data_IF_104063895172
#
_entry.id   IF_104063895172
#
_cell.length_a   1.000
_cell.length_b   1.000
_cell.length_c   1.000
_cell.angle_alpha   90.00
_cell.angle_beta   90.00
_cell.angle_gamma   90.00
#
_symmetry.space_group_name_H-M   'P 1'
#
loop_
_entity.id
_entity.type
_entity.pdbx_description
1 polymer ?
#
# COMPACT_ATOMS: atom_id res chain seq x y z
N UNK A 1 36.60 7.98 14.81
CA UNK A 1 36.25 7.33 13.59
C UNK A 1 35.02 6.55 13.74
N UNK A 2 33.85 7.10 13.79
CA UNK A 2 32.51 6.29 13.05
C UNK A 2 32.78 5.02 12.57
N UNK A 3 32.06 4.26 12.95
CA UNK A 3 31.95 2.98 12.45
C UNK A 3 31.44 3.09 10.59
N UNK A 4 30.62 3.79 10.37
CA UNK A 4 30.40 3.80 9.19
C UNK A 4 31.59 4.70 8.26
N UNK A 5 32.81 5.73 8.81
CA UNK A 5 33.63 6.05 8.15
C UNK A 5 35.07 4.79 7.70
N UNK A 6 34.89 3.97 9.15
CA UNK A 6 35.83 2.59 9.17
C UNK A 6 35.17 1.93 7.59
N UNK A 7 34.15 1.78 7.51
CA UNK A 7 33.59 0.87 6.41
C UNK A 7 33.62 1.96 5.12
N UNK A 8 33.69 3.24 5.39
CA UNK A 8 33.96 3.72 3.83
C UNK A 8 35.57 3.47 3.02
N UNK A 9 36.20 3.55 4.37
CA UNK A 9 37.90 3.49 3.99
C UNK A 9 37.73 1.72 3.56
N UNK A 10 37.31 0.87 4.07
CA UNK A 10 37.57 -0.58 4.22
C UNK A 10 36.76 -0.86 2.58
N UNK A 11 35.98 0.33 1.99
CA UNK A 11 35.76 0.00 0.33
C UNK A 11 36.43 0.30 -0.61
N UNK A 12 37.32 1.69 0.08
CA UNK A 12 38.52 1.91 -0.75
C UNK A 12 39.11 1.24 -1.59
N UNK A 13 39.42 0.13 -1.27
CA UNK A 13 40.14 -0.69 -1.08
C UNK A 13 39.49 -2.43 -2.25
N UNK A 14 38.45 -1.89 -2.21
CA UNK A 14 37.18 -3.17 -3.19
C UNK A 14 36.57 -2.72 -4.06
N UNK A 15 36.29 -0.86 -4.26
CA UNK A 15 35.67 -0.14 -4.88
C UNK A 15 36.11 0.99 -5.48
N UNK A 16 36.00 1.47 -6.83
CA UNK A 16 36.71 2.69 -7.16
C UNK A 16 36.12 3.89 -6.05
N UNK A 17 37.16 5.07 -5.81
CA UNK A 17 36.80 5.90 -4.79
C UNK A 17 36.04 7.26 -5.12
N UNK A 18 35.50 6.94 -6.50
CA UNK A 18 34.76 8.31 -7.13
C UNK A 18 33.27 7.76 -6.67
N UNK A 19 32.84 6.21 -6.34
CA UNK A 19 32.05 5.83 -5.84
C UNK A 19 31.53 5.32 -4.69
N UNK A 20 32.76 5.58 -3.77
CA UNK A 20 32.47 5.41 -2.34
C UNK A 20 31.31 6.34 -1.50
N UNK A 21 31.14 7.49 -2.29
CA UNK A 21 30.20 8.44 -1.81
C UNK A 21 28.23 7.78 -2.08
N UNK A 22 28.70 7.18 -2.92
CA UNK A 22 27.16 6.77 -3.62
C UNK A 22 27.26 5.50 -2.83
N UNK A 23 27.75 4.82 -2.48
CA UNK A 23 27.62 3.62 -1.83
C UNK A 23 27.81 3.95 -0.29
N UNK A 24 28.32 4.33 0.09
CA UNK A 24 27.83 4.89 2.08
C UNK A 24 26.52 5.46 1.55
N UNK A 25 26.07 6.84 0.70
CA UNK A 25 24.36 6.93 0.66
C UNK A 25 23.58 6.11 0.51
N UNK A 26 23.69 4.71 -0.05
CA UNK A 26 23.23 3.70 -0.67
C UNK A 26 23.28 2.69 1.46
N UNK A 27 24.09 2.74 1.48
CA UNK A 27 24.50 1.93 2.72
C UNK A 27 23.52 2.78 3.99
N UNK A 28 23.55 3.78 4.27
CA UNK A 28 22.63 4.67 4.95
C UNK A 28 21.41 4.85 4.70
N UNK A 29 21.14 4.27 3.35
CA UNK A 29 19.38 4.41 3.24
C UNK A 29 18.75 3.24 3.34
N UNK A 30 19.32 2.33 3.03
CA UNK A 30 19.26 0.73 3.51
C UNK A 30 19.32 0.65 4.85
N UNK A 31 20.07 1.13 5.92
CA UNK A 31 20.26 0.98 7.43
C UNK A 31 18.71 1.72 7.50
N UNK A 32 18.00 3.25 7.19
CA UNK A 32 17.00 3.45 7.22
C UNK A 32 15.87 2.34 6.80
N UNK A 33 15.62 2.29 6.16
CA UNK A 33 14.84 1.05 5.35
C UNK A 33 14.34 -0.25 6.49
N UNK A 34 15.73 -0.74 6.77
CA UNK A 34 15.47 -2.03 7.50
C UNK A 34 14.97 -1.39 9.13
N UNK A 35 14.83 0.08 9.27
CA UNK A 35 13.89 0.25 10.55
C UNK A 35 12.45 0.34 10.72
N UNK A 36 11.98 0.29 8.82
CA UNK A 36 11.06 0.26 8.56
C UNK A 36 9.94 -1.00 8.38
N UNK A 37 9.11 -1.31 9.58
CA UNK A 37 8.35 -2.68 9.74
C UNK A 37 7.79 -3.66 8.56
N UNK A 38 7.17 -2.66 7.43
CA UNK A 38 6.55 -3.04 6.49
C UNK A 38 7.72 -3.16 5.24
N UNK A 39 9.01 -2.65 4.95
CA UNK A 39 9.90 -2.61 3.93
C UNK A 39 10.79 -4.01 3.92
N UNK A 40 10.83 -4.79 3.28
CA UNK A 40 11.20 -6.34 2.88
C UNK A 40 12.68 -5.98 3.23
N UNK A 41 13.61 -4.93 3.91
CA UNK A 41 14.60 -5.12 4.44
C UNK A 41 14.56 -5.32 6.31
N UNK A 42 13.32 -4.91 6.68
CA UNK A 42 13.02 -5.39 7.85
C UNK A 42 13.29 -6.74 8.43
N UNK A 43 14.40 -6.64 10.00
CA UNK A 43 14.85 -7.99 9.64
C UNK A 43 14.02 -9.19 10.61
N UNK A 44 12.81 -9.13 10.13
CA UNK A 44 12.26 -10.57 10.45
C UNK A 44 12.63 -12.04 10.89
N UNK A 45 13.73 -12.41 11.52
CA UNK A 45 13.90 -13.52 11.43
C UNK A 45 14.87 -14.25 10.36
N UNK A 46 15.68 -12.89 9.64
CA UNK A 46 16.70 -12.68 9.08
C UNK A 46 17.83 -11.28 9.04
N UNK A 47 18.80 -11.43 8.23
CA UNK A 47 20.16 -10.28 8.44
C UNK A 47 19.68 -9.92 7.05
N UNK A 48 19.39 -8.09 6.83
CA UNK A 48 19.23 -7.82 5.16
C UNK A 48 20.92 -7.28 5.32
N UNK A 49 21.83 -7.75 3.96
CA UNK A 49 22.81 -7.47 3.81
C UNK A 49 22.21 -7.41 2.10
N UNK A 50 23.47 -5.86 2.01
CA UNK A 50 23.58 -5.09 0.50
C UNK A 50 24.94 -5.39 -0.19
N UNK A 51 24.76 -6.01 -1.13
CA UNK A 51 25.38 -6.42 -2.12
C UNK A 51 25.37 -5.31 -3.48
N UNK A 52 26.56 -4.68 -3.35
CA UNK A 52 27.00 -3.45 -3.74
C UNK A 52 27.68 -3.94 -5.29
N UNK A 53 26.95 -3.66 -6.15
CA UNK A 53 27.36 -4.19 -7.74
C UNK A 53 28.18 -3.22 -8.37
N UNK A 54 29.09 -3.03 -9.29
CA UNK A 54 29.94 -2.17 -10.20
C UNK A 54 30.69 -2.73 -11.04
N UNK A 55 30.14 -2.48 -12.21
CA UNK A 55 30.87 -2.95 -13.73
C UNK A 55 32.26 -2.26 -13.68
N UNK A 56 33.59 -3.15 -14.01
CA UNK A 56 34.55 -2.52 -14.35
C UNK A 56 35.07 -3.05 -16.19
N UNK A 57 34.52 -2.17 -17.04
CA UNK A 57 34.67 -2.97 -18.19
C UNK A 57 34.05 -4.09 -18.65
N UNK A 58 34.64 -5.50 -17.99
CA UNK A 58 34.45 -6.44 -18.48
C UNK A 58 34.20 -7.30 -17.07
N UNK A 59 34.27 -7.01 -16.44
CA UNK A 59 34.16 -7.82 -14.46
C UNK A 59 33.29 -7.19 -13.86
N UNK A 60 32.19 -7.39 -13.31
CA UNK A 60 31.71 -7.42 -12.02
C UNK A 60 32.09 -7.42 -10.26
N UNK A 61 32.78 -6.25 -10.19
CA UNK A 61 32.73 -6.73 -8.43
C UNK A 61 31.34 -6.31 -7.74
N UNK A 62 31.93 -7.24 -6.85
CA UNK A 62 30.63 -7.05 -5.77
C UNK A 62 31.35 -7.32 -4.02
N UNK A 63 30.20 -6.38 -3.64
CA UNK A 63 30.96 -6.00 -2.24
C UNK A 63 29.59 -6.52 -1.13
N UNK A 64 29.83 -7.18 -0.44
CA UNK A 64 28.63 -7.44 0.16
C UNK A 64 28.80 -6.97 1.61
N UNK A 65 27.84 -6.11 2.16
CA UNK A 65 27.63 -5.07 3.63
C UNK A 65 26.66 -5.62 4.21
N UNK A 66 26.72 -5.25 5.89
CA UNK A 66 25.57 -5.21 6.56
C UNK A 66 25.53 -3.93 6.67
N UNK A 67 23.87 -3.37 6.29
CA UNK A 67 23.45 -1.70 6.73
C UNK A 67 23.46 -1.84 8.05
N UNK A 68 22.90 -2.52 9.15
CA UNK A 68 22.60 -2.54 10.17
C UNK A 68 23.91 -2.79 10.70
N UNK A 69 25.22 -3.43 10.76
CA UNK A 69 26.03 -3.43 11.68
C UNK A 69 27.31 -2.63 10.80
N UNK A 70 27.15 -2.09 9.77
CA UNK A 70 28.00 -1.35 8.98
C UNK A 70 29.43 -1.74 8.65
N UNK A 71 29.48 -3.11 8.41
CA UNK A 71 30.48 -4.00 8.29
C UNK A 71 30.69 -5.04 6.92
N UNK A 72 31.50 -5.05 6.59
CA UNK A 72 32.02 -5.77 5.41
C UNK A 72 31.85 -7.28 5.39
N UNK A 73 30.92 -8.45 5.01
CA UNK A 73 30.51 -9.44 4.88
C UNK A 73 31.47 -10.61 4.13
N UNK A 74 32.09 -11.38 4.79
CA UNK A 74 32.68 -12.39 3.94
C UNK A 74 32.03 -14.16 4.48
N UNK A 75 33.19 -14.71 3.47
CA UNK A 75 33.17 -16.11 3.95
C UNK A 75 32.70 -16.48 5.40
N UNK A 76 33.68 -15.78 6.26
CA UNK A 76 33.95 -16.37 7.38
C UNK A 76 33.10 -15.51 8.69
N UNK A 77 32.62 -14.40 8.36
CA UNK A 77 31.15 -13.65 8.99
C UNK A 77 30.32 -13.79 8.24
N UNK A 78 29.64 -14.59 7.28
CA UNK A 78 28.03 -14.87 6.87
C UNK A 78 27.58 -15.01 7.95
N UNK A 79 26.31 -14.64 7.91
CA UNK A 79 25.04 -15.19 8.47
C UNK A 79 24.36 -16.30 7.91
N UNK A 80 23.98 -17.37 8.53
CA UNK A 80 23.23 -18.32 8.26
C UNK A 80 21.85 -17.81 7.53
N UNK A 81 21.22 -17.16 8.03
CA UNK A 81 19.77 -16.66 7.62
C UNK A 81 20.07 -14.59 7.22
N UNK A 82 20.26 -14.97 5.75
CA UNK A 82 20.38 -13.74 5.01
C UNK A 82 19.53 -13.64 4.01
N UNK A 83 19.04 -12.37 3.89
CA UNK A 83 19.02 -11.86 2.63
C UNK A 83 19.65 -10.80 2.14
N UNK A 84 19.75 -11.17 0.77
CA UNK A 84 20.71 -10.09 0.02
C UNK A 84 19.94 -9.70 -0.64
N UNK A 85 20.19 -8.15 -0.69
CA UNK A 85 19.32 -7.09 -1.47
C UNK A 85 20.68 -6.32 -2.26
N UNK A 86 20.16 -6.05 -4.17
CA UNK A 86 21.05 -5.38 -4.76
C UNK A 86 21.28 -4.10 -4.89
N UNK A 87 22.14 -3.53 -4.95
CA UNK A 87 22.30 -2.17 -5.56
C UNK A 87 23.23 -1.83 -6.72
N UNK A 88 22.89 -1.44 -7.59
CA UNK A 88 24.06 -1.29 -8.71
C UNK A 88 24.43 0.22 -8.48
N UNK A 89 25.99 0.49 -8.17
CA UNK A 89 26.86 1.38 -8.51
C UNK A 89 26.16 2.21 -9.89
N UNK A 90 26.38 1.32 -10.98
CA UNK A 90 26.22 2.17 -12.32
C UNK A 90 24.47 2.47 -12.51
N UNK A 91 23.82 1.94 -12.17
CA UNK A 91 22.22 2.20 -12.50
C UNK A 91 21.28 2.63 -11.52
N UNK A 92 21.53 2.46 -9.94
CA UNK A 92 20.42 2.54 -9.11
C UNK A 92 20.98 3.86 -8.65
N UNK A 93 20.14 4.81 -7.96
CA UNK A 93 20.50 6.13 -7.24
C UNK A 93 19.39 5.81 -5.89
N UNK A 94 20.21 7.06 -5.21
CA UNK A 94 19.55 7.42 -4.05
C UNK A 94 19.21 8.50 -4.01
N UNK A 95 17.90 9.20 -3.75
CA UNK A 95 17.39 10.36 -4.17
C UNK A 95 17.32 10.78 -2.51
N UNK A 96 17.73 11.68 -1.98
CA UNK A 96 16.80 12.21 -0.38
C UNK A 96 16.37 13.73 -1.19
N UNK A 97 15.09 13.76 -1.00
CA UNK A 97 14.46 14.84 -1.65
C UNK A 97 13.02 14.87 -0.77
N UNK A 98 12.67 16.08 -1.06
CA UNK A 98 11.03 16.56 -0.32
C UNK A 98 9.92 16.57 -1.98
N UNK A 99 8.84 16.16 -1.76
CA UNK A 99 7.94 15.91 -2.31
C UNK A 99 6.47 16.47 -1.16
N UNK A 100 6.03 17.45 -1.85
CA UNK A 100 5.02 18.47 -1.18
C UNK A 100 4.76 18.55 0.69
N UNK A 101 6.29 18.94 0.90
CA UNK A 101 6.95 19.73 2.21
C UNK A 101 7.46 18.03 3.01
N UNK A 102 7.09 17.35 2.36
CA UNK A 102 7.33 15.61 3.19
C UNK A 102 8.69 15.00 2.88
N UNK A 103 9.57 15.26 3.69
CA UNK A 103 10.78 14.19 3.79
C UNK A 103 11.05 13.12 2.62
N UNK A 104 11.31 12.87 1.82
CA UNK A 104 11.34 11.38 0.60
C UNK A 104 13.14 10.96 0.75
N UNK A 105 12.64 9.98 1.16
CA UNK A 105 14.15 9.13 0.76
C UNK A 105 13.84 7.83 -0.30
N UNK A 106 14.20 8.25 -1.57
CA UNK A 106 13.91 7.07 -2.77
C UNK A 106 14.95 6.58 -3.22
N UNK A 107 14.94 5.08 -3.33
CA UNK A 107 15.83 4.33 -3.57
C UNK A 107 15.87 3.46 -5.17
N UNK A 108 16.46 3.38 -6.30
CA UNK A 108 15.69 2.30 -7.41
C UNK A 108 16.41 3.08 -8.70
N UNK A 109 16.62 2.70 -9.53
CA UNK A 109 16.81 3.15 -10.51
C UNK A 109 15.94 4.57 -11.52
N UNK A 110 16.39 5.70 -12.20
CA UNK A 110 16.21 6.62 -12.42
C UNK A 110 14.35 6.95 -12.70
N UNK A 111 14.29 6.08 -13.50
CA UNK A 111 12.90 5.89 -14.34
C UNK A 111 11.74 5.90 -12.87
N UNK A 112 12.16 4.65 -12.40
CA UNK A 112 11.12 3.97 -11.34
C UNK A 112 11.02 5.11 -10.14
N UNK A 113 11.92 6.10 -9.85
CA UNK A 113 12.41 6.74 -8.95
C UNK A 113 11.09 8.00 -9.55
N UNK A 114 11.00 8.34 -10.86
CA UNK A 114 10.37 9.52 -11.49
C UNK A 114 8.92 9.16 -11.38
N UNK A 115 8.40 7.74 -11.38
CA UNK A 115 6.91 7.15 -11.43
C UNK A 115 6.66 7.13 -10.25
N UNK A 116 7.47 6.93 -9.07
CA UNK A 116 7.66 7.51 -7.78
C UNK A 116 6.81 8.82 -7.30
N UNK A 117 7.74 9.53 -8.14
CA UNK A 117 7.60 11.12 -7.62
C UNK A 117 6.43 11.45 -7.81
N UNK A 118 6.02 11.23 -9.10
CA UNK A 118 5.06 11.45 -9.89
C UNK A 118 3.43 10.90 -9.25
N UNK A 119 3.79 9.69 -8.97
CA UNK A 119 2.70 8.79 -8.04
C UNK A 119 2.33 10.23 -6.68
N UNK A 120 3.24 10.26 -6.35
CA UNK A 120 3.59 10.82 -4.61
C UNK A 120 3.00 12.18 -4.55
N UNK A 121 3.36 13.03 -5.74
CA UNK A 121 2.66 14.17 -6.07
C UNK A 121 1.55 14.42 -6.79
N UNK A 122 0.51 13.21 -7.41
CA UNK A 122 -0.42 12.89 -7.25
C UNK A 122 -1.35 12.89 -6.06
N UNK A 123 -0.90 12.06 -5.19
CA UNK A 123 -1.48 11.31 -3.42
C UNK A 123 -1.32 12.37 -2.58
N UNK A 124 0.11 12.76 -2.27
CA UNK A 124 0.18 13.38 -1.43
C UNK A 124 -0.74 14.69 -0.91
N UNK A 125 -0.89 15.44 -1.71
CA UNK A 125 -2.21 17.01 -1.43
C UNK A 125 -3.34 16.53 -1.40
N UNK A 126 -3.97 15.52 -2.17
CA UNK A 126 -4.94 15.13 -1.21
C UNK A 126 -5.46 14.25 -0.63
N UNK A 127 -4.60 14.11 0.41
CA UNK A 127 -4.12 13.31 2.04
C UNK A 127 -5.01 14.42 2.72
N UNK A 128 -5.48 13.88 3.76
CA UNK A 128 -6.11 14.74 4.50
C UNK A 128 -4.81 15.00 5.87
N UNK A 129 -4.22 14.06 6.05
CA UNK A 129 -3.25 13.86 6.89
C UNK A 129 -2.00 14.03 6.41
N UNK A 130 -0.63 14.70 6.21
CA UNK A 130 0.51 14.79 5.46
C UNK A 130 1.26 13.69 6.57
N UNK A 131 1.83 13.00 5.50
CA UNK A 131 2.70 12.05 5.93
C UNK A 131 3.98 12.89 6.58
N UNK A 132 4.64 12.30 7.56
CA UNK A 132 6.15 12.58 7.91
C UNK A 132 7.46 12.48 7.44
N UNK A 133 7.05 11.25 6.41
CA UNK A 133 8.35 10.77 5.86
C UNK A 133 7.65 9.87 4.50
N UNK A 134 8.25 10.35 3.77
CA UNK A 134 8.35 8.84 2.62
C UNK A 134 9.30 8.19 2.22
N UNK A 135 9.39 6.91 1.79
CA UNK A 135 10.29 5.75 1.53
C UNK A 135 10.32 5.01 0.45
N UNK A 136 11.04 4.69 -0.62
CA UNK A 136 10.88 3.89 -1.33
C UNK A 136 11.91 2.80 -1.71
N UNK A 137 11.37 1.51 -2.05
CA UNK A 137 12.45 0.85 -2.50
C UNK A 137 11.99 0.34 -3.77
N UNK A 138 12.57 1.01 -5.12
CA UNK A 138 11.94 0.52 -6.50
C UNK A 138 10.73 0.75 -6.44
N UNK A 139 9.72 0.20 -6.81
CA UNK A 139 8.27 -0.17 -6.87
C UNK A 139 7.51 0.13 -5.62
N UNK A 140 8.42 -0.38 -4.79
CA UNK A 140 7.55 -0.14 -3.18
C UNK A 140 7.96 1.37 -2.64
N UNK A 141 6.68 1.60 -2.01
CA UNK A 141 6.78 3.01 -1.20
C UNK A 141 5.71 2.88 0.41
N UNK A 142 7.32 3.48 1.14
CA UNK A 142 6.53 3.25 2.64
C UNK A 142 6.14 4.68 3.48
N UNK A 143 5.12 5.04 3.41
CA UNK A 143 4.22 6.52 3.31
C UNK A 143 4.41 6.48 5.43
N UNK A 144 5.11 7.37 5.90
CA UNK A 144 4.87 7.08 7.35
C UNK A 144 4.18 8.59 8.13
N UNK A 145 3.12 7.87 9.26
CA UNK A 145 2.56 9.37 9.99
C UNK A 145 2.61 9.46 10.75
N UNK A 146 3.22 8.34 11.80
CA UNK A 146 3.36 7.85 13.59
C UNK A 146 4.34 7.49 13.24
N UNK A 147 4.88 7.15 14.57
CA UNK A 147 6.41 5.89 15.26
C UNK A 147 6.51 5.14 13.88
N UNK A 148 5.04 4.34 14.73
CA UNK A 148 4.89 2.99 14.48
C UNK A 148 3.56 2.53 13.14
N UNK A 149 3.19 3.77 12.45
CA UNK A 149 2.08 3.89 11.74
C UNK A 149 2.23 4.18 10.08
N UNK A 150 1.95 3.25 9.13
CA UNK A 150 2.47 2.85 7.83
C UNK A 150 1.45 3.12 6.87
N UNK A 151 1.26 3.16 6.04
CA UNK A 151 1.20 2.69 4.52
C UNK A 151 2.04 2.27 3.59
N UNK A 152 1.74 1.22 3.08
CA UNK A 152 2.47 0.07 2.21
C UNK A 152 1.72 0.30 1.14
N UNK A 153 2.29 0.65 -0.29
CA UNK A 153 2.02 0.48 -1.84
C UNK A 153 3.21 0.19 -1.98
N UNK A 154 2.68 -1.23 -2.92
CA UNK A 154 3.26 -1.60 -4.35
C UNK A 154 2.84 -1.86 -5.53
N UNK A 155 3.60 -1.76 -6.47
CA UNK A 155 3.20 -1.61 -7.66
C UNK A 155 3.85 -2.09 -8.61
N UNK A 156 2.93 -2.86 -9.32
CA UNK A 156 3.11 -4.12 -9.81
C UNK A 156 2.09 -3.92 -11.38
N UNK A 157 3.18 -3.16 -12.67
CA UNK A 157 2.41 -2.57 -14.30
C UNK A 157 1.55 -1.70 -13.55
N UNK A 158 -0.01 -2.43 -13.83
CA UNK A 158 -1.08 -1.22 -13.83
C UNK A 158 -1.85 -1.65 -12.57
N UNK A 159 -1.07 -2.67 -11.61
CA UNK A 159 -1.78 -3.27 -10.47
C UNK A 159 -1.72 -2.18 -9.44
N UNK A 160 -2.45 -2.20 -8.37
CA UNK A 160 -1.70 -1.92 -7.04
C UNK A 160 -1.76 -2.97 -5.72
N UNK A 161 -0.72 -2.92 -5.00
CA UNK A 161 -0.86 -3.50 -3.38
C UNK A 161 -0.64 -2.39 -2.60
N UNK A 162 -2.05 -2.19 -1.70
CA UNK A 162 -2.43 -1.76 -0.70
C UNK A 162 -1.92 -2.41 0.31
N UNK A 163 -1.36 -2.09 1.74
CA UNK A 163 -1.22 -2.87 2.90
C UNK A 163 -0.97 -1.63 3.82
N UNK A 164 -1.41 -1.82 5.05
CA UNK A 164 -0.92 -0.87 6.49
C UNK A 164 -0.76 -1.59 7.49
N UNK A 165 0.15 -1.09 8.32
CA UNK A 165 1.02 -1.46 9.28
C UNK A 165 0.41 -0.95 10.93
N UNK A 166 -0.67 -0.66 11.78
CA UNK A 166 -0.24 -0.61 12.99
C UNK A 166 -1.64 0.96 12.58
N UNK A 167 -2.49 0.88 12.00
CA UNK A 167 -3.18 2.19 11.26
C UNK A 167 -5.06 1.12 11.30
N UNK A 168 -5.68 1.15 12.50
CA UNK A 168 -7.24 0.78 11.83
C UNK A 168 -7.82 1.28 10.51
N UNK A 169 -8.66 0.37 10.35
CA UNK A 169 -9.29 0.85 8.77
C UNK A 169 -10.10 2.23 8.66
N UNK A 170 -11.08 2.27 10.13
CA UNK A 170 -11.45 4.08 10.35
C UNK A 170 -10.43 5.01 9.83
N UNK A 171 -9.19 4.88 10.89
CA UNK A 171 -8.29 5.98 10.70
C UNK A 171 -7.74 6.05 9.51
N UNK A 172 -7.33 5.20 8.85
CA UNK A 172 -7.27 4.87 6.92
C UNK A 172 -7.93 5.67 6.41
N UNK A 173 -9.03 5.66 6.34
CA UNK A 173 -9.81 6.41 5.75
C UNK A 173 -9.87 7.88 6.08
N UNK A 174 -9.79 8.52 6.68
CA UNK A 174 -9.11 9.31 7.72
C UNK A 174 -8.31 10.24 6.97
N UNK A 175 -6.89 9.30 7.10
CA UNK A 175 -5.55 9.97 6.62
C UNK A 175 -5.25 10.07 5.15
N UNK A 176 -5.97 9.28 4.69
CA UNK A 176 -6.17 9.18 2.81
C UNK A 176 -7.10 10.13 2.15
N UNK A 177 -8.55 9.91 2.93
CA UNK A 177 -9.57 11.16 2.62
C UNK A 177 -9.75 11.10 0.94
N UNK A 178 -9.72 12.14 -0.02
CA UNK A 178 -10.13 11.67 -1.24
C UNK A 178 -8.30 11.21 -2.40
N UNK A 179 -7.63 10.97 -1.48
CA UNK A 179 -6.58 10.54 -2.07
C UNK A 179 -6.84 8.95 -2.65
N UNK A 180 -7.79 8.35 -1.98
CA UNK A 180 -8.28 6.75 -2.06
C UNK A 180 -8.83 6.72 -3.32
N UNK A 181 -9.41 8.13 -3.78
CA UNK A 181 -10.36 7.56 -5.40
C UNK A 181 -9.46 8.26 -6.02
N UNK A 182 -8.34 8.73 -5.85
CA UNK A 182 -7.26 8.89 -6.80
C UNK A 182 -6.50 7.59 -7.04
N UNK A 183 -6.16 7.12 -6.15
CA UNK A 183 -5.36 5.65 -6.08
C UNK A 183 -6.82 4.51 -6.52
N UNK A 184 -7.59 5.01 -6.54
CA UNK A 184 -8.81 3.98 -7.25
C UNK A 184 -8.71 4.61 -9.11
N UNK A 185 -8.47 5.63 -9.35
CA UNK A 185 -8.40 6.05 -10.68
C UNK A 185 -6.84 5.60 -11.67
N UNK A 186 -5.78 5.76 -10.50
CA UNK A 186 -4.77 5.62 -11.21
C UNK A 186 -4.34 3.92 -11.45
N UNK A 187 -4.62 2.96 -10.91
CA UNK A 187 -4.54 1.33 -11.19
C UNK A 187 -5.46 0.93 -11.26
N UNK A 188 -5.70 -0.05 -12.69
CA UNK A 188 -6.78 -0.62 -13.06
C UNK A 188 -7.20 -1.89 -12.22
N UNK A 189 -5.98 -2.39 -11.49
CA UNK A 189 -6.13 -3.60 -10.42
C UNK A 189 -5.87 -3.52 -9.07
N UNK A 190 -6.55 -4.12 -8.39
CA UNK A 190 -6.05 -3.35 -6.49
C UNK A 190 -6.16 -4.89 -5.88
N UNK A 191 -5.47 -4.71 -4.65
CA UNK A 191 -5.69 -6.31 -3.48
C UNK A 191 -7.11 -6.37 -3.30
N UNK A 192 -7.52 -6.84 -1.93
CA UNK A 192 -8.92 -7.21 -1.24
C UNK A 192 -8.71 -5.59 -0.09
N UNK A 193 -7.67 -5.52 0.31
CA UNK A 193 -7.39 -4.54 1.44
C UNK A 193 -7.50 -2.99 0.90
N UNK A 194 -7.52 -2.42 -0.60
CA UNK A 194 -7.59 -1.45 -0.89
C UNK A 194 -9.08 -1.39 -1.26
N UNK A 195 -9.56 -2.41 -1.64
CA UNK A 195 -10.90 -2.18 -1.98
C UNK A 195 -11.80 -2.35 -1.03
N UNK A 196 -12.04 -2.72 0.36
CA UNK A 196 -12.15 -2.60 1.65
C UNK A 196 -11.79 -1.34 2.02
N UNK A 197 -10.90 -0.56 1.75
CA UNK A 197 -10.81 0.89 2.32
C UNK A 197 -11.70 1.48 1.44
N UNK A 198 -11.79 1.26 0.03
CA UNK A 198 -12.22 2.26 -0.96
C UNK A 198 -13.90 2.47 -0.52
N UNK A 199 -14.02 1.07 -0.06
CA UNK A 199 -16.14 1.11 0.27
C UNK A 199 -15.97 1.96 2.18
N UNK A 200 -15.36 2.00 2.49
CA UNK A 200 -15.05 2.46 3.72
C UNK A 200 -15.09 3.98 3.62
N UNK A 201 -13.99 4.61 2.35
CA UNK A 201 -13.98 5.73 2.02
C UNK A 201 -15.13 6.19 1.04
N UNK A 202 -16.09 5.59 0.05
CA UNK A 202 -16.71 5.76 0.20
C UNK A 202 -18.22 5.89 0.65
N UNK A 203 -18.50 5.56 2.08
CA UNK A 203 -19.32 5.75 2.96
C UNK A 203 -19.29 7.08 4.14
N UNK A 204 -18.22 7.81 3.67
CA UNK A 204 -18.30 9.64 4.04
C UNK A 204 -19.18 10.19 3.55
N UNK A 205 -19.49 10.27 1.98
CA UNK A 205 -21.25 10.65 2.07
C UNK A 205 -21.66 9.88 0.44
N UNK A 206 -22.61 10.27 0.67
CA UNK A 206 -23.68 9.35 -0.35
C UNK A 206 -23.18 9.60 -1.55
N UNK A 207 -22.89 10.29 -2.42
CA UNK A 207 -22.57 10.30 -3.68
C UNK A 207 -21.24 9.78 -3.96
N UNK A 208 -20.16 9.52 -2.79
CA UNK A 208 -18.96 8.56 -3.12
C UNK A 208 -19.72 7.56 -2.99
N UNK A 209 -20.70 6.66 -2.06
CA UNK A 209 -21.40 5.64 -1.79
C UNK A 209 -22.15 5.42 -3.20
N UNK A 210 -23.00 6.00 -3.47
CA UNK A 210 -23.96 5.69 -4.86
C UNK A 210 -22.69 5.67 -5.79
N UNK A 211 -21.53 6.49 -6.24
CA UNK A 211 -20.43 6.13 -7.22
C UNK A 211 -20.07 4.46 -7.24
N UNK A 212 -19.07 4.38 -6.10
CA UNK A 212 -19.21 3.41 -5.19
C UNK A 212 -19.93 1.86 -6.06
N UNK A 213 -20.82 2.15 -5.46
CA UNK A 213 -22.10 1.33 -5.71
C UNK A 213 -22.45 1.25 -7.13
N UNK A 214 -22.39 1.80 -8.02
CA UNK A 214 -22.82 1.25 -9.30
C UNK A 214 -21.91 1.35 -10.05
N UNK A 215 -20.46 1.54 -9.29
CA UNK A 215 -18.92 0.77 -10.81
C UNK A 215 -18.91 -0.45 -9.69
N UNK A 216 -19.13 -0.90 -8.59
CA UNK A 216 -18.12 -2.13 -8.13
C UNK A 216 -19.23 -2.92 -7.65
N UNK A 217 -20.83 -2.39 -7.08
CA UNK A 217 -21.53 -3.65 -6.58
C UNK A 217 -22.77 -3.87 -7.85
N UNK A 218 -23.35 -2.76 -8.45
CA UNK A 218 -24.57 -3.00 -9.36
C UNK A 218 -24.35 -3.93 -10.50
N UNK A 219 -23.09 -3.60 -11.05
CA UNK A 219 -22.91 -4.90 -12.32
C UNK A 219 -22.80 -5.96 -11.90
N UNK A 220 -22.59 -6.22 -11.10
CA UNK A 220 -22.29 -7.95 -10.40
C UNK A 220 -23.42 -8.25 -9.30
N UNK A 221 -24.41 -7.42 -9.47
CA UNK A 221 -26.20 -7.65 -8.61
C UNK A 221 -26.17 -9.11 -9.49
N UNK A 222 -26.66 -10.30 -8.20
CA UNK A 222 -27.32 -11.30 -8.87
C UNK A 222 -28.77 -10.93 -9.39
N UNK A 223 -29.12 -11.77 -10.21
CA UNK A 223 -30.58 -11.19 -11.32
C UNK A 223 -31.18 -10.92 -10.59
N UNK A 224 -32.06 -12.03 -9.75
CA UNK A 224 -32.65 -11.50 -8.63
C UNK A 224 -32.97 -9.77 -7.50
N UNK A 225 -31.72 -9.83 -7.26
CA UNK A 225 -31.43 -8.28 -6.67
C UNK A 225 -31.18 -7.10 -7.59
N UNK A 226 -31.28 -7.69 -8.62
CA UNK A 226 -30.97 -6.92 -9.82
C UNK A 226 -32.19 -6.48 -10.20
N UNK A 227 -33.19 -7.48 -10.59
CA UNK A 227 -34.97 -6.93 -10.92
C UNK A 227 -35.52 -6.51 -9.79
N UNK A 228 -35.20 -6.77 -8.83
CA UNK A 228 -35.78 -5.92 -7.44
C UNK A 228 -35.51 -4.82 -7.18
N UNK A 229 -34.38 -3.86 -7.82
CA UNK A 229 -33.70 -2.85 -7.71
C UNK A 229 -34.23 -1.75 -9.22
N UNK A 230 -34.58 -2.32 -10.33
CA UNK A 230 -34.97 -1.96 -11.39
C UNK A 230 -36.16 -1.51 -11.01
N UNK A 231 -37.48 -3.00 -10.56
CA UNK A 231 -38.41 -2.41 -10.41
C UNK A 231 -38.92 -1.34 -9.19
N UNK A 232 -37.85 -0.64 -7.85
CA UNK A 232 -38.21 0.19 -7.34
C UNK A 232 -38.14 1.29 -7.96
N UNK A 233 -39.53 2.22 -8.15
CA UNK A 233 -39.65 3.66 -8.09
C UNK A 233 -38.80 4.37 -7.99
N UNK A 234 -37.94 4.64 -6.64
CA UNK A 234 -36.93 4.77 -6.01
C UNK A 234 -35.77 4.43 -5.59
N UNK A 235 -34.92 3.94 -6.65
CA UNK A 235 -33.64 3.33 -6.14
C UNK A 235 -33.01 4.11 -5.71
N UNK A 236 -33.18 5.42 -5.70
CA UNK A 236 -31.84 6.32 -5.26
C UNK A 236 -32.66 6.22 -3.30
N UNK A 237 -33.53 6.38 -3.35
CA UNK A 237 -34.11 6.35 -1.84
C UNK A 237 -33.44 5.04 -1.01
N UNK A 238 -34.18 4.34 -2.40
CA UNK A 238 -33.10 2.72 -1.59
C UNK A 238 -31.80 3.10 -0.96
N UNK A 239 -31.05 3.50 -2.17
CA UNK A 239 -29.72 3.36 -2.12
C UNK A 239 -28.80 4.66 -0.87
N UNK A 240 -30.17 5.54 -0.49
CA UNK A 240 -29.99 6.48 0.77
C UNK A 240 -30.34 5.83 2.14
N UNK A 241 -31.14 5.07 1.71
CA UNK A 241 -31.44 4.12 2.71
C UNK A 241 -30.15 2.91 3.25
N UNK A 242 -29.55 2.43 2.67
CA UNK A 242 -28.55 1.46 2.17
C UNK A 242 -27.58 2.42 2.80
N UNK A 243 -26.68 3.33 2.35
CA UNK A 243 -26.18 4.22 2.71
C UNK A 243 -26.13 4.70 4.56
N UNK A 244 -27.10 4.90 4.61
CA UNK A 244 -27.25 5.84 5.98
C UNK A 244 -27.31 4.55 7.14
N UNK A 245 -27.84 3.03 6.81
CA UNK A 245 -27.24 1.87 7.56
C UNK A 245 -25.66 1.65 7.36
N UNK A 246 -25.05 1.28 6.69
CA UNK A 246 -24.07 1.24 6.22
C UNK A 246 -22.90 2.28 6.91
N UNK A 247 -23.03 3.34 6.92
CA UNK A 247 -22.68 4.31 7.29
C UNK A 247 -22.08 4.51 8.92
N UNK A 248 -23.18 3.97 9.37
CA UNK A 248 -23.34 3.69 11.02
C UNK A 248 -22.89 2.47 11.54
N UNK A 249 -21.95 0.87 10.90
CA UNK A 249 -21.73 0.23 11.32
C UNK A 249 -20.28 0.68 11.86
N UNK A 250 -19.36 -0.78 12.64
CA UNK A 250 -18.55 -0.24 12.99
C UNK A 250 -17.08 -0.70 11.78
N UNK A 251 -16.93 0.33 11.28
CA UNK A 251 -15.90 0.12 10.24
C UNK A 251 -14.73 -0.64 10.19
N UNK A 252 -14.19 -0.65 11.65
CA UNK A 252 -13.05 -1.58 12.05
C UNK A 252 -13.23 -3.13 12.07
N UNK A 253 -14.96 -3.73 12.21
CA UNK A 253 -15.25 -4.59 12.64
C UNK A 253 -15.36 -5.04 10.94
N UNK A 254 -14.96 -4.58 9.78
CA UNK A 254 -14.99 -5.11 8.33
C UNK A 254 -13.90 -5.77 8.13
N UNK A 255 -14.38 -7.25 8.14
CA UNK A 255 -13.02 -8.04 7.46
C UNK A 255 -13.11 -7.57 5.99
N UNK A 256 -13.27 -9.68 5.34
CA UNK A 256 -13.25 -9.30 4.21
C UNK A 256 -14.78 -9.51 3.23
N UNK A 257 -15.48 -9.25 3.56
CA UNK A 257 -17.18 -9.12 3.57
C UNK A 257 -18.40 -8.11 4.68
N UNK A 258 -19.31 -7.82 3.87
CA UNK A 258 -20.19 -6.87 4.50
C UNK A 258 -21.94 -7.67 3.74
N UNK A 259 -22.06 -8.26 4.59
CA UNK A 259 -23.19 -8.77 4.49
C UNK A 259 -24.83 -8.02 4.98
N UNK A 260 -25.67 -7.38 3.99
CA UNK A 260 -27.00 -6.47 4.56
C UNK A 260 -28.00 -7.93 3.89
N UNK A 261 -29.27 -7.44 4.88
CA UNK A 261 -30.65 -8.40 4.62
C UNK A 261 -31.13 -7.33 4.24
N UNK A 262 -32.13 -7.42 3.52
CA UNK A 262 -33.35 -6.38 2.78
C UNK A 262 -34.79 -6.97 3.19
N UNK A 263 -34.83 -7.12 4.13
CA UNK A 263 -36.48 -7.44 4.45
C UNK A 263 -37.76 -6.31 3.63
N UNK A 264 -38.39 -7.21 2.77
CA UNK A 264 -40.19 -6.31 1.82
C UNK A 264 -40.98 -6.94 2.49
N UNK A 265 -41.44 -5.18 3.31
CA UNK A 265 -42.85 -5.32 3.82
C UNK A 265 -43.81 -6.26 3.03
N UNK A 266 -43.69 -6.29 2.05
CA UNK A 266 -44.36 -7.18 1.02
C UNK A 266 -44.09 -8.63 1.19
N UNK A 267 -43.61 -8.98 1.47
CA UNK A 267 -42.90 -10.83 1.48
C UNK A 267 -41.70 -10.38 2.84
N UNK A 268 -42.19 -10.24 4.30
CA UNK A 268 -41.10 -10.48 5.26
C UNK A 268 -40.73 -11.58 5.03
N UNK A 269 -41.23 -12.61 5.28
CA UNK A 269 -40.75 -13.69 4.82
C UNK A 269 -39.85 -14.50 4.32
N UNK A 270 -39.15 -13.28 2.89
CA UNK A 270 -38.38 -13.95 2.52
C UNK A 270 -37.45 -12.52 1.78
N UNK A 271 -36.51 -12.35 2.61
CA UNK A 271 -35.65 -11.54 2.40
C UNK A 271 -34.82 -11.43 1.58
N UNK A 272 -34.35 -10.61 0.51
CA UNK A 272 -32.80 -10.39 0.18
C UNK A 272 -31.60 -10.40 0.53
N UNK A 273 -30.60 -11.18 0.70
CA UNK A 273 -29.54 -11.37 1.42
C UNK A 273 -28.56 -11.10 -0.03
N UNK A 274 -27.88 -10.08 0.51
CA UNK A 274 -26.51 -9.42 -0.37
C UNK A 274 -25.16 -9.38 0.33
N UNK A 275 -24.27 -10.22 0.04
CA UNK A 275 -22.87 -10.54 0.78
C UNK A 275 -21.79 -9.51 -0.29
N UNK A 276 -21.74 -8.41 -0.24
CA UNK A 276 -20.50 -7.60 -0.90
C UNK A 276 -18.94 -8.50 -0.26
N UNK A 277 -17.97 -8.73 -1.19
CA UNK A 277 -16.86 -9.26 -0.51
C UNK A 277 -15.63 -8.82 -1.16
N UNK A 278 -14.82 -8.27 -0.69
CA UNK A 278 -13.84 -7.66 -1.13
C UNK A 278 -12.83 -8.76 -1.55
N UNK A 279 -12.30 -8.97 -3.06
CA UNK A 279 -11.01 -9.76 -3.38
C UNK A 279 -10.29 -9.09 -4.12
N UNK A 280 -9.14 -10.25 -4.59
CA UNK A 280 -7.72 -9.39 -5.57
C UNK A 280 -8.92 -8.76 -7.24
N UNK A 281 -8.42 -7.85 -7.36
CA UNK A 281 -8.60 -7.57 -8.79
C UNK A 281 -10.39 -7.05 -8.85
N UNK A 282 -11.59 -6.62 -7.55
CA UNK A 282 -12.29 -6.52 -7.58
C UNK A 282 -13.69 -6.95 -6.13
N UNK A 283 -14.58 -6.30 -6.34
CA UNK A 283 -15.56 -6.80 -5.80
C UNK A 283 -16.61 -7.93 -6.45
N UNK A 284 -16.55 -8.79 -5.10
CA UNK A 284 -17.72 -10.23 -5.72
C UNK A 284 -19.22 -9.51 -4.97
N UNK A 285 -20.04 -9.95 -5.36
CA UNK A 285 -21.71 -9.74 -4.73
C UNK A 285 -22.33 -11.43 -4.97
N UNK A 286 -22.86 -11.74 -3.42
CA UNK A 286 -23.70 -12.98 -4.15
C UNK A 286 -25.41 -12.55 -3.07
N UNK A 287 -25.94 -14.01 -3.76
CA UNK A 287 -27.14 -13.47 -3.00
C UNK A 287 -27.50 -14.36 -1.63
N UNK A 288 -26.38 -14.44 -0.99
CA UNK A 288 -26.70 -15.25 0.77
C UNK A 288 -25.20 -14.99 1.83
N UNK A 289 -25.68 -14.35 2.67
CA UNK A 289 -24.84 -13.98 3.43
C UNK A 289 -24.56 -14.79 4.91
N UNK A 290 -23.31 -14.70 4.62
CA UNK A 290 -22.61 -15.42 5.87
C UNK A 290 -22.83 -15.16 7.70
N UNK A 291 -23.09 -13.51 7.72
CA UNK A 291 -23.52 -12.80 8.65
C UNK A 291 -23.75 -11.30 8.56
N UNK A 292 -25.02 -11.14 9.26
CA UNK A 292 -25.68 -9.75 8.77
C UNK A 292 -24.48 -8.73 9.60
N UNK A 293 -24.47 -7.64 8.87
CA UNK A 293 -24.23 -6.23 9.54
C UNK A 293 -24.92 -5.63 9.32
N UNK A 294 -26.02 -5.24 8.58
CA UNK A 294 -27.33 -4.53 8.45
C UNK A 294 -28.03 -4.93 7.77
N UNK A 295 -29.02 -4.73 8.79
CA UNK A 295 -30.88 -5.35 8.30
C UNK A 295 -31.52 -3.98 8.04
N UNK A 296 -32.29 -4.00 6.65
CA UNK A 296 -33.18 -2.97 6.22
C UNK A 296 -34.44 -3.57 6.28
N UNK A 297 -35.97 -2.70 6.28
CA UNK A 297 -37.04 -2.77 5.87
C UNK A 297 -37.63 -2.00 5.00
N UNK A 298 -37.83 -2.15 3.88
CA UNK A 298 -37.87 -1.43 2.49
C UNK A 298 -39.56 -1.64 2.21
#
# INVERSE_FOLDING_TARGET
>A
MNKLEILLEDLKLRLPERDIKKAGEAILAYRELSEIPMSPLYPRGFQPLLLLKKRLGGFEKRVLVSPIELKIITNANMPAWRRIFEFDLDDDIVENTKIAETRALLIGKLNEIRIVKNLLLDVIPYMNVKPSSVYSLRNELFIKFGENEFIGLRIIGSGLEFSSYNIPLSHLSRILGRATFILDSLFKSKNAEFYRLLFVASLGSFNSFYAFFMRHIFPRLPLEHREFLEEMHDYKNFLQLLYFHLSRINIDRIQESVGVIIRRRSRPDRPLELEIIFRQGGVEVRDRIRRAQVELLV
#
